data_IF_915004097349
#
_entry.id   IF_915004097349
#
_cell.length_a   1.000
_cell.length_b   1.000
_cell.length_c   1.000
_cell.angle_alpha   90.00
_cell.angle_beta   90.00
_cell.angle_gamma   90.00
#
_symmetry.space_group_name_H-M   'P 1'
#
loop_
_entity.id
_entity.type
_entity.pdbx_description
1 polymer ?
#
# COMPACT_ATOMS: atom_id res chain seq x y z
N UNK A 1 11.65 -12.97 -5.35
CA UNK A 1 12.17 -13.03 -3.71
C UNK A 1 12.06 -12.58 -2.45
N UNK A 2 12.37 -13.51 -1.38
CA UNK A 2 11.77 -13.45 -0.43
C UNK A 2 12.39 -12.30 0.19
N UNK A 3 11.63 -11.30 0.74
CA UNK A 3 12.20 -9.55 1.72
C UNK A 3 12.32 -9.88 3.05
N UNK A 4 12.70 -10.94 3.61
CA UNK A 4 12.70 -11.70 5.10
C UNK A 4 12.65 -10.20 6.21
N UNK A 5 13.31 -8.88 5.41
CA UNK A 5 13.35 -7.72 5.76
C UNK A 5 12.13 -7.06 6.00
N UNK A 6 10.92 -7.63 5.32
CA UNK A 6 9.82 -6.35 5.27
C UNK A 6 9.15 -7.50 5.88
N UNK A 7 8.94 -7.66 6.95
CA UNK A 7 7.95 -8.19 8.11
C UNK A 7 6.76 -7.06 9.08
N UNK A 8 5.84 -7.81 10.07
CA UNK A 8 4.99 -7.08 11.06
C UNK A 8 5.77 -6.08 11.47
N UNK A 9 6.96 -6.33 11.85
CA UNK A 9 7.21 -5.32 12.86
C UNK A 9 8.15 -4.43 12.28
N UNK A 10 8.04 -4.40 10.92
CA UNK A 10 8.97 -3.31 10.43
C UNK A 10 7.78 -2.66 9.79
N UNK A 11 6.58 -2.88 9.39
CA UNK A 11 5.28 -2.23 9.08
C UNK A 11 4.86 -1.46 10.34
N UNK A 12 4.93 -1.72 11.44
CA UNK A 12 4.82 -1.07 13.20
C UNK A 12 5.53 -0.39 13.22
N UNK A 13 6.64 -0.43 13.21
CA UNK A 13 7.59 1.13 13.22
C UNK A 13 7.62 1.77 12.25
N UNK A 14 7.38 1.46 10.90
CA UNK A 14 7.10 2.83 9.79
C UNK A 14 5.61 3.22 9.95
N UNK A 15 4.86 2.63 10.58
CA UNK A 15 3.45 3.17 11.19
C UNK A 15 3.70 3.80 12.28
N UNK A 16 4.55 3.77 13.21
CA UNK A 16 4.75 4.30 14.30
C UNK A 16 5.20 5.62 14.14
N UNK A 17 6.18 5.70 12.95
CA UNK A 17 7.33 6.68 12.41
C UNK A 17 6.40 7.82 11.46
N UNK A 18 5.71 7.11 10.52
CA UNK A 18 4.98 7.90 9.31
C UNK A 18 3.90 8.41 9.27
N UNK A 19 2.97 7.25 10.01
CA UNK A 19 1.49 7.17 10.19
C UNK A 19 1.12 6.43 8.66
N UNK A 20 -0.09 8.28 8.47
CA UNK A 20 -0.51 7.66 6.90
C UNK A 20 0.44 7.42 6.18
N UNK A 21 1.70 8.16 5.88
CA UNK A 21 2.71 8.14 5.20
C UNK A 21 3.33 6.75 4.81
N UNK A 22 2.99 5.88 5.72
CA UNK A 22 4.60 4.69 5.76
C UNK A 22 4.02 3.77 4.97
N UNK A 23 3.12 3.20 4.10
CA UNK A 23 3.35 2.89 2.64
C UNK A 23 3.95 3.85 1.47
N UNK A 24 3.87 4.95 1.63
CA UNK A 24 4.88 5.58 0.55
C UNK A 24 6.47 5.70 0.34
N UNK A 25 6.48 5.39 1.96
CA UNK A 25 8.39 5.23 2.65
C UNK A 25 8.34 3.92 2.21
N UNK A 26 7.37 2.98 2.76
CA UNK A 26 8.18 1.31 2.33
C UNK A 26 8.15 1.29 1.13
N UNK A 27 7.26 1.74 0.07
CA UNK A 27 7.42 1.07 -1.06
C UNK A 27 8.69 2.07 -2.16
N UNK A 28 9.16 2.53 -1.44
CA UNK A 28 10.33 3.01 -2.04
C UNK A 28 11.51 2.15 -2.03
N UNK A 29 11.48 1.46 -0.85
CA UNK A 29 12.54 -0.40 -0.54
C UNK A 29 12.29 -1.12 -1.16
N UNK A 30 10.86 -1.41 -0.94
CA UNK A 30 10.15 -2.85 -1.37
C UNK A 30 9.19 -2.96 -2.52
N UNK A 31 9.09 -4.10 -2.92
CA UNK A 31 8.03 -4.09 -3.85
C UNK A 31 6.50 -3.81 -3.23
N UNK A 32 5.42 -2.81 -4.29
CA UNK A 32 4.21 -2.44 -3.32
C UNK A 32 3.44 -3.98 -3.45
N UNK A 33 3.36 -5.07 -4.09
CA UNK A 33 2.47 -6.06 -3.50
C UNK A 33 2.90 -6.76 -2.32
N UNK A 34 4.24 -7.04 -1.73
CA UNK A 34 4.80 -7.47 -1.08
C UNK A 34 4.21 -6.31 0.45
N UNK A 35 4.35 -4.95 0.29
CA UNK A 35 4.46 -4.10 1.67
C UNK A 35 2.76 -3.91 1.82
N UNK A 36 2.02 -3.89 1.02
CA UNK A 36 0.38 -4.44 0.32
C UNK A 36 0.32 -5.77 1.39
N UNK A 37 0.85 -6.62 1.35
CA UNK A 37 0.51 -8.23 1.71
C UNK A 37 0.79 -8.11 3.75
N UNK A 38 1.94 -7.32 3.55
CA UNK A 38 2.31 -7.25 4.93
C UNK A 38 1.27 -6.46 5.93
N UNK A 39 0.79 -5.26 5.38
CA UNK A 39 -0.12 -4.37 5.77
C UNK A 39 -1.10 -4.92 6.53
N UNK A 40 -1.77 -5.81 5.46
CA UNK A 40 -3.16 -6.29 5.65
C UNK A 40 -3.26 -7.86 6.50
N UNK A 41 -1.82 -8.21 6.25
CA UNK A 41 -1.13 -9.02 7.46
C UNK A 41 -1.33 -8.13 9.18
N UNK A 42 -0.67 -7.86 9.32
CA UNK A 42 -0.52 -6.43 10.34
C UNK A 42 -2.04 -6.52 11.05
N UNK A 43 -2.70 -5.55 9.88
CA UNK A 43 -4.69 -5.51 9.99
C UNK A 43 -5.05 -6.27 10.25
N UNK A 44 -5.24 -7.80 9.54
CA UNK A 44 -5.61 -9.05 10.05
C UNK A 44 -5.54 -9.73 11.54
N UNK A 45 -4.46 -8.84 11.57
CA UNK A 45 -4.23 -9.40 13.07
C UNK A 45 -4.21 -8.35 13.96
N UNK A 46 -4.80 -7.21 14.15
CA UNK A 46 -5.51 -6.56 14.76
C UNK A 46 -4.03 -5.16 15.22
N UNK A 47 -3.18 -5.27 14.50
CA UNK A 47 -2.05 -4.52 15.21
C UNK A 47 -2.09 -3.16 14.14
N UNK A 48 -2.77 -2.77 12.97
CA UNK A 48 -3.08 -1.34 12.38
C UNK A 48 -4.61 -1.71 11.90
N UNK A 49 -5.21 -0.24 11.84
CA UNK A 49 -6.63 0.04 10.87
C UNK A 49 -6.18 -0.06 9.46
N UNK A 50 -5.17 -0.84 8.77
CA UNK A 50 -4.85 -0.72 7.65
C UNK A 50 -6.30 -1.11 6.13
N UNK A 51 -6.52 -0.24 6.68
CA UNK A 51 -7.66 -0.15 5.19
C UNK A 51 -7.07 0.52 3.42
N UNK A 52 -7.17 -0.63 2.69
CA UNK A 52 -7.05 -0.04 1.14
C UNK A 52 -7.95 0.62 0.93
N UNK A 53 -8.49 1.93 1.64
CA UNK A 53 -9.07 2.63 1.45
C UNK A 53 -8.66 4.43 0.64
N UNK A 54 -7.33 4.09 1.15
CA UNK A 54 -6.75 5.42 0.61
C UNK A 54 -5.96 5.55 -0.67
N UNK A 55 -6.45 4.61 -1.33
CA UNK A 55 -6.28 4.64 -2.87
C UNK A 55 -7.53 5.27 -3.68
N UNK A 56 -8.13 6.04 -3.70
CA UNK A 56 -9.18 6.71 -4.20
C UNK A 56 -8.60 6.54 -5.96
N UNK A 57 -8.64 5.85 -6.75
CA UNK A 57 -8.37 6.11 -7.47
C UNK A 57 -9.74 6.87 -8.70
N UNK A 58 -8.95 7.55 -9.09
CA UNK A 58 -9.94 8.23 -10.08
C UNK A 58 -9.74 8.36 -11.51
N UNK A 59 -10.53 8.14 -12.52
CA UNK A 59 -9.97 7.95 -13.92
C UNK A 59 -9.07 9.50 -13.79
N UNK A 60 -8.15 9.58 -14.71
CA UNK A 60 -8.05 10.77 -15.35
C UNK A 60 -7.94 11.14 -16.20
N UNK A 61 -8.19 12.47 -17.26
CA UNK A 61 -9.53 12.75 -18.60
C UNK A 61 -8.46 11.68 -19.40
N UNK A 62 -7.39 11.25 -19.62
CA UNK A 62 -6.55 10.61 -20.62
C UNK A 62 -7.07 9.14 -20.41
N UNK A 63 -7.33 8.86 -18.93
CA UNK A 63 -7.96 7.44 -18.61
C UNK A 63 -9.36 7.54 -19.17
N UNK A 64 -10.29 8.35 -18.82
CA UNK A 64 -11.24 8.33 -19.80
C UNK A 64 -11.67 8.36 -21.47
N UNK A 65 -10.60 9.51 -21.75
CA UNK A 65 -10.55 9.30 -23.14
C UNK A 65 -10.23 7.80 -23.55
N UNK A 66 -9.07 7.40 -23.18
CA UNK A 66 -8.91 5.57 -24.11
C UNK A 66 -10.15 4.68 -24.05
N UNK A 67 -10.91 4.99 -22.97
CA UNK A 67 -11.78 3.81 -22.82
C UNK A 67 -12.72 4.43 -23.48
N UNK A 68 -13.43 5.94 -23.69
CA UNK A 68 -14.35 5.88 -24.79
C UNK A 68 -14.39 5.96 -26.14
N UNK A 69 -12.23 5.37 -26.37
CA UNK A 69 -12.21 5.20 -27.94
C UNK A 69 -12.51 3.67 -28.21
N UNK A 70 -13.03 2.95 -27.11
CA UNK A 70 -12.83 1.65 -27.43
C UNK A 70 -14.14 1.31 -27.46
N UNK A 71 -15.65 1.95 -27.05
CA UNK A 71 -16.93 1.70 -27.61
C UNK A 71 -17.03 2.30 -29.01
#
# INVERSE_FOLDING_TARGET
>A
MEHPELNTDRILAAVRDHGFAAYDVLVKEFPSDLVIAEFTNAARSGFTTFGVGVHLASLTDKGRKRLDSLA
#
